data_IF_791117346649
#
_entry.id   IF_791117346649
#
_cell.length_a   1.000
_cell.length_b   1.000
_cell.length_c   1.000
_cell.angle_alpha   90.00
_cell.angle_beta   90.00
_cell.angle_gamma   90.00
#
_symmetry.space_group_name_H-M   'P 1'
#
loop_
_entity.id
_entity.type
_entity.pdbx_description
1 polymer ?
#
# COMPACT_ATOMS: atom_id res chain seq x y z
N UNK A 1 1.84 -24.12 -13.44
CA UNK A 1 2.96 -24.17 -14.04
C UNK A 1 2.46 -23.35 -15.56
N UNK A 2 2.73 -22.26 -15.38
CA UNK A 2 2.55 -21.65 -17.08
C UNK A 2 3.59 -22.33 -18.19
N UNK A 3 2.81 -22.86 -18.82
CA UNK A 3 3.33 -23.41 -20.18
C UNK A 3 3.83 -22.19 -21.31
N UNK A 4 5.29 -22.42 -21.23
CA UNK A 4 6.33 -20.49 -21.74
C UNK A 4 6.61 -22.32 -22.77
N UNK A 5 6.33 -21.20 -24.07
CA UNK A 5 6.90 -21.97 -25.21
C UNK A 5 7.90 -23.00 -25.65
N UNK A 6 8.76 -23.64 -24.99
CA UNK A 6 9.57 -24.45 -24.80
C UNK A 6 9.21 -24.90 -23.25
N UNK A 7 8.51 -25.62 -22.70
CA UNK A 7 8.65 -26.53 -21.77
C UNK A 7 9.81 -26.92 -20.50
N UNK A 8 10.68 -25.92 -20.32
CA UNK A 8 12.48 -26.39 -19.69
C UNK A 8 12.65 -25.24 -19.01
N UNK A 9 11.61 -23.99 -18.99
CA UNK A 9 12.20 -22.74 -17.99
C UNK A 9 11.81 -22.29 -16.77
N UNK A 10 10.56 -22.45 -16.90
CA UNK A 10 9.92 -22.33 -15.66
C UNK A 10 10.23 -23.29 -14.72
N UNK A 11 10.78 -24.48 -14.59
CA UNK A 11 11.31 -25.31 -13.58
C UNK A 11 12.73 -24.73 -13.03
N UNK A 12 13.16 -24.10 -13.79
CA UNK A 12 14.63 -23.51 -13.42
C UNK A 12 14.31 -21.70 -12.23
N UNK A 13 13.26 -21.49 -13.55
CA UNK A 13 13.10 -20.10 -12.47
C UNK A 13 12.11 -20.64 -10.85
N UNK A 14 10.95 -21.96 -10.82
CA UNK A 14 10.74 -22.26 -9.54
C UNK A 14 11.81 -23.05 -8.80
N UNK A 15 12.56 -23.62 -9.53
CA UNK A 15 13.36 -24.09 -8.86
C UNK A 15 14.54 -22.93 -7.83
N UNK A 16 14.83 -21.89 -8.47
CA UNK A 16 15.75 -20.44 -8.12
C UNK A 16 14.70 -20.09 -7.11
N UNK A 17 13.05 -19.92 -7.48
CA UNK A 17 12.84 -19.42 -5.76
C UNK A 17 11.78 -20.40 -5.12
N UNK A 18 12.08 -21.60 -5.46
CA UNK A 18 12.16 -22.56 -4.00
C UNK A 18 13.12 -22.84 -3.37
N UNK A 19 14.42 -22.25 -3.95
CA UNK A 19 15.53 -22.02 -2.90
C UNK A 19 15.85 -20.71 -2.22
N UNK A 20 14.48 -20.10 -2.30
CA UNK A 20 14.81 -19.00 -1.96
C UNK A 20 13.31 -19.30 0.02
N UNK A 21 13.72 -20.37 0.24
CA UNK A 21 12.93 -20.37 1.60
C UNK A 21 13.75 -20.13 2.38
N UNK A 22 14.29 -19.04 2.85
CA UNK A 22 15.55 -18.57 3.91
C UNK A 22 14.16 -18.93 5.41
N UNK A 23 14.99 -20.71 5.60
CA UNK A 23 15.26 -21.23 6.75
C UNK A 23 15.97 -20.64 7.51
N UNK A 24 15.79 -20.30 8.68
CA UNK A 24 16.91 -19.87 9.37
C UNK A 24 17.61 -18.34 9.69
N UNK A 25 17.44 -17.42 9.19
CA UNK A 25 17.54 -16.50 9.50
C UNK A 25 19.01 -15.56 8.60
N UNK A 26 19.63 -16.50 8.02
CA UNK A 26 20.59 -16.56 7.58
C UNK A 26 20.67 -16.22 5.92
N UNK A 27 21.60 -15.01 5.80
CA UNK A 27 21.24 -14.59 4.21
C UNK A 27 21.12 -15.67 3.11
N UNK A 28 19.94 -14.88 2.43
CA UNK A 28 19.58 -15.50 0.70
C UNK A 28 20.67 -15.06 -0.31
N UNK A 29 21.49 -16.30 -0.66
CA UNK A 29 22.40 -16.18 -1.43
C UNK A 29 21.55 -15.35 -2.45
N UNK A 30 22.64 -14.60 -2.60
CA UNK A 30 22.66 -13.00 -3.84
C UNK A 30 22.55 -14.40 -4.86
N UNK A 31 21.51 -14.45 -5.26
CA UNK A 31 21.18 -14.94 -7.13
C UNK A 31 21.68 -13.73 -7.96
N UNK A 32 22.37 -13.54 -8.65
CA UNK A 32 23.15 -12.77 -9.72
C UNK A 32 21.61 -12.37 -10.71
N UNK A 33 20.63 -12.08 -10.68
CA UNK A 33 19.29 -12.22 -11.31
C UNK A 33 19.81 -12.80 -13.39
N UNK A 34 21.05 -12.25 -13.24
CA UNK A 34 21.28 -12.26 -14.79
C UNK A 34 22.44 -13.44 -14.68
N UNK A 35 23.27 -14.21 -13.49
CA UNK A 35 23.43 -15.65 -13.45
C UNK A 35 22.46 -16.67 -14.31
N UNK A 36 22.60 -17.19 -15.35
CA UNK A 36 22.23 -18.06 -16.01
C UNK A 36 20.83 -18.18 -17.17
N UNK A 37 20.93 -16.93 -17.21
CA UNK A 37 19.86 -16.04 -18.32
C UNK A 37 20.39 -16.63 -19.60
N UNK A 38 20.21 -16.71 -20.17
CA UNK A 38 20.69 -17.57 -21.72
C UNK A 38 19.66 -16.20 -22.78
N UNK A 39 20.32 -15.14 -22.71
CA UNK A 39 19.67 -14.62 -23.81
C UNK A 39 19.36 -14.24 -25.07
N UNK A 40 19.81 -15.32 -25.67
CA UNK A 40 18.48 -15.85 -27.11
C UNK A 40 17.16 -17.12 -26.72
N UNK A 41 17.47 -16.96 -25.40
CA UNK A 41 16.26 -18.36 -24.95
C UNK A 41 15.34 -17.58 -24.02
N UNK A 42 15.76 -16.61 -23.23
CA UNK A 42 15.12 -16.53 -22.24
C UNK A 42 13.65 -15.33 -22.02
N UNK A 43 12.68 -15.47 -21.70
CA UNK A 43 11.16 -14.20 -21.95
C UNK A 43 11.85 -12.66 -21.01
N UNK A 44 12.92 -13.01 -20.28
CA UNK A 44 13.13 -11.88 -19.80
C UNK A 44 14.61 -11.26 -19.62
N UNK A 45 14.82 -9.92 -20.23
CA UNK A 45 16.33 -9.72 -19.67
C UNK A 45 16.95 -8.75 -18.75
N UNK A 46 17.88 -8.65 -18.62
CA UNK A 46 18.35 -8.08 -17.66
C UNK A 46 17.65 -6.31 -17.07
N UNK A 47 16.98 -5.52 -18.06
CA UNK A 47 16.80 -4.57 -17.76
C UNK A 47 15.22 -4.96 -17.19
N UNK A 48 14.38 -5.97 -17.62
CA UNK A 48 13.07 -6.36 -17.43
C UNK A 48 13.17 -7.13 -15.83
N UNK A 49 14.37 -7.62 -15.20
CA UNK A 49 14.49 -8.02 -14.24
C UNK A 49 14.74 -6.70 -13.00
N UNK A 50 15.77 -5.53 -13.35
CA UNK A 50 15.61 -4.70 -12.72
C UNK A 50 15.36 -3.47 -13.60
N UNK A 51 13.79 -2.98 -13.51
CA UNK A 51 13.14 -2.38 -14.00
C UNK A 51 13.55 -1.12 -13.47
N UNK A 52 14.11 -0.87 -12.29
CA UNK A 52 14.46 0.47 -11.43
C UNK A 52 15.52 0.86 -11.61
N UNK A 53 16.46 0.06 -12.44
CA UNK A 53 17.42 0.87 -13.19
C UNK A 53 18.67 1.18 -11.15
N UNK A 54 19.18 2.28 -11.89
CA UNK A 54 19.77 2.80 -10.27
C UNK A 54 19.20 3.24 -9.24
N UNK A 55 17.71 3.56 -9.09
CA UNK A 55 16.97 3.53 -8.46
C UNK A 55 16.25 3.01 -7.57
N UNK A 56 16.48 1.54 -8.34
CA UNK A 56 15.78 0.63 -7.64
C UNK A 56 17.06 -0.47 -6.47
N UNK A 57 17.28 -1.36 -5.93
CA UNK A 57 18.09 -2.02 -5.33
C UNK A 57 18.14 -3.23 -5.94
N UNK A 58 19.34 -3.99 -6.44
CA UNK A 58 19.64 -4.92 -6.71
C UNK A 58 20.08 -5.94 -5.51
N UNK A 59 20.00 -5.73 -4.51
CA UNK A 59 20.13 -6.93 -3.52
C UNK A 59 18.44 -7.71 -3.25
N UNK A 60 18.91 -9.11 -3.17
CA UNK A 60 17.81 -10.18 -2.74
C UNK A 60 18.24 -10.12 -0.92
N UNK A 61 19.13 -10.01 -0.63
CA UNK A 61 19.15 -10.23 0.81
C UNK A 61 17.55 -9.78 1.67
N UNK A 62 17.56 -10.34 2.93
CA UNK A 62 16.79 -10.60 3.79
C UNK A 62 16.83 -8.66 3.98
N UNK A 63 15.71 -7.91 4.27
CA UNK A 63 15.57 -7.10 4.75
C UNK A 63 15.95 -5.88 3.45
N UNK A 64 16.10 -5.94 2.06
CA UNK A 64 17.02 -5.22 1.10
C UNK A 64 16.04 -4.04 0.91
N UNK A 65 14.64 -4.24 1.44
CA UNK A 65 13.85 -2.94 1.07
C UNK A 65 14.30 -1.63 2.21
N UNK A 66 15.19 -1.98 3.13
CA UNK A 66 15.84 -1.19 3.82
C UNK A 66 17.24 -0.68 3.39
N UNK A 67 18.05 -1.22 2.27
CA UNK A 67 19.09 -0.60 1.76
C UNK A 67 19.01 0.50 0.75
N UNK A 68 19.47 1.58 0.78
CA UNK A 68 19.68 2.74 -0.07
C UNK A 68 20.02 1.58 -1.29
N UNK A 69 19.38 2.77 -2.30
CA UNK A 69 19.47 2.27 -3.73
C UNK A 69 21.02 3.01 -4.27
N UNK A 70 21.50 2.27 -5.09
CA UNK A 70 22.89 2.44 -6.14
C UNK A 70 22.88 4.25 -5.97
N UNK A 71 22.08 4.83 -6.54
CA UNK A 71 21.56 6.03 -7.16
C UNK A 71 21.72 6.77 -5.77
N UNK A 72 21.47 6.71 -4.60
CA UNK A 72 21.35 7.48 -3.31
C UNK A 72 23.15 7.01 -2.53
N UNK A 73 23.65 6.24 -3.12
CA UNK A 73 24.96 6.08 -2.77
C UNK A 73 26.18 6.65 -3.60
N UNK A 74 26.01 6.46 -4.62
CA UNK A 74 26.27 7.43 -5.72
C UNK A 74 26.27 8.88 -5.73
N UNK A 75 25.27 9.17 -5.48
CA UNK A 75 24.80 10.55 -5.24
C UNK A 75 25.26 11.40 -4.04
N UNK A 76 25.64 10.45 -2.99
CA UNK A 76 25.98 11.99 -1.92
C UNK A 76 24.91 11.82 -0.99
N UNK A 77 23.43 10.91 -1.22
CA UNK A 77 22.07 11.42 -0.23
C UNK A 77 22.19 10.02 0.54
N UNK A 78 23.13 9.77 1.10
CA UNK A 78 22.99 8.58 1.81
C UNK A 78 22.20 9.29 3.46
N UNK A 79 23.12 10.30 4.08
CA UNK A 79 22.37 11.50 5.09
C UNK A 79 20.97 11.40 4.73
N UNK A 80 20.75 11.73 3.59
CA UNK A 80 19.15 12.28 3.62
C UNK A 80 18.21 11.08 3.42
N UNK A 81 18.77 9.40 3.09
CA UNK A 81 18.18 8.62 2.69
C UNK A 81 17.95 8.01 4.64
N UNK A 82 19.23 7.86 5.19
CA UNK A 82 18.96 7.60 6.98
C UNK A 82 18.12 8.96 7.92
N UNK A 83 17.86 9.71 7.40
CA UNK A 83 17.22 10.60 8.39
C UNK A 83 15.67 10.51 7.56
N UNK A 84 14.95 10.46 6.10
CA UNK A 84 14.59 9.58 6.05
C UNK A 84 13.83 8.18 6.53
N UNK A 85 14.89 7.18 6.38
CA UNK A 85 14.57 6.01 7.39
C UNK A 85 14.23 6.60 8.90
N UNK A 86 15.02 7.09 9.88
CA UNK A 86 14.77 7.69 10.82
C UNK A 86 13.39 8.11 11.37
N UNK A 87 12.92 8.63 10.47
CA UNK A 87 11.44 9.23 10.51
C UNK A 87 10.44 8.48 10.28
N UNK A 88 10.92 7.18 9.16
CA UNK A 88 9.98 5.82 9.32
C UNK A 88 9.75 5.01 10.16
N UNK A 89 10.86 4.99 10.54
CA UNK A 89 11.15 3.58 11.38
C UNK A 89 10.53 4.40 13.39
N UNK A 90 10.76 5.22 13.26
CA UNK A 90 10.42 6.37 15.08
C UNK A 90 9.22 6.03 15.31
N UNK A 91 8.60 5.94 16.62
CA UNK A 91 7.61 6.14 17.09
C UNK A 91 7.11 7.86 17.27
N UNK A 92 6.44 8.29 17.20
CA UNK A 92 5.68 9.74 17.03
C UNK A 92 5.30 10.01 18.71
N UNK A 93 6.06 10.10 19.08
CA UNK A 93 5.88 10.06 21.12
C UNK A 93 5.93 11.69 21.35
N UNK A 94 5.78 11.93 22.50
CA UNK A 94 6.05 13.53 23.07
C UNK A 94 7.63 13.81 23.35
N UNK A 95 8.47 12.26 23.53
CA UNK A 95 9.98 12.32 23.17
C UNK A 95 10.56 12.66 21.71
N UNK A 96 9.75 12.54 21.08
CA UNK A 96 10.44 11.90 19.63
C UNK A 96 10.54 13.72 18.72
N UNK A 97 11.91 13.65 18.28
CA UNK A 97 12.67 15.03 17.97
C UNK A 97 12.65 14.82 16.33
N UNK A 98 12.69 15.54 15.43
CA UNK A 98 11.74 17.09 15.99
C UNK A 98 10.52 17.05 15.86
N UNK A 99 9.76 16.23 15.34
CA UNK A 99 8.17 16.28 15.43
C UNK A 99 7.89 15.16 16.53
N UNK A 100 7.47 16.02 17.28
CA UNK A 100 6.85 14.80 18.83
C UNK A 100 5.52 15.07 18.95
N UNK A 101 4.51 14.21 19.35
CA UNK A 101 3.22 13.73 19.24
C UNK A 101 2.38 13.74 18.09
N UNK A 102 1.39 12.94 18.41
CA UNK A 102 0.48 12.69 17.48
C UNK A 102 -0.79 13.55 17.23
N UNK A 103 -0.91 14.19 18.38
CA UNK A 103 -2.00 15.31 18.98
C UNK A 103 -3.23 14.18 19.67
N UNK A 104 -4.81 14.76 19.93
CA UNK A 104 -5.62 14.49 21.09
C UNK A 104 -5.57 12.91 20.30
N UNK A 105 -5.74 12.57 19.10
CA UNK A 105 -6.30 10.98 19.12
C UNK A 105 -5.47 10.48 17.76
N UNK A 106 -5.39 9.50 17.14
CA UNK A 106 -4.09 8.88 16.50
C UNK A 106 -4.63 7.19 16.40
N UNK A 107 -4.04 6.79 14.96
CA UNK A 107 -4.64 5.53 14.16
C UNK A 107 -2.86 4.28 14.81
N UNK A 108 -2.29 4.64 14.52
CA UNK A 108 -1.05 4.59 15.21
C UNK A 108 0.22 5.05 15.19
N UNK A 109 1.19 4.48 16.42
CA UNK A 109 2.43 5.59 16.32
C UNK A 109 3.17 6.09 15.63
N UNK A 110 3.30 5.18 14.20
CA UNK A 110 4.81 4.94 13.24
C UNK A 110 4.40 4.48 12.03
N UNK A 111 4.61 4.57 11.24
CA UNK A 111 4.77 3.84 9.90
C UNK A 111 4.85 2.51 9.61
N UNK A 112 6.14 2.13 10.87
CA UNK A 112 6.20 0.91 10.69
C UNK A 112 4.93 -0.23 11.25
N UNK A 113 4.43 0.10 11.89
CA UNK A 113 3.15 -0.23 12.41
C UNK A 113 2.05 -0.47 11.19
N UNK A 114 1.78 -0.21 10.10
CA UNK A 114 1.36 -0.95 8.92
C UNK A 114 2.61 -1.23 7.88
N UNK A 115 3.11 -0.45 7.47
CA UNK A 115 4.19 -0.97 6.78
C UNK A 115 5.56 -1.51 7.42
N UNK A 116 5.46 -2.92 7.88
CA UNK A 116 6.73 -3.74 8.67
C UNK A 116 7.88 -3.66 7.58
N UNK A 117 9.10 -3.47 7.71
CA UNK A 117 10.42 -3.53 6.97
C UNK A 117 10.33 -3.16 5.15
N UNK A 118 8.80 -1.55 5.50
CA UNK A 118 8.54 -1.25 4.35
C UNK A 118 8.14 -1.77 3.17
N UNK A 119 7.36 -2.80 3.69
CA UNK A 119 6.18 -3.85 3.01
C UNK A 119 5.29 -3.74 3.20
N UNK A 120 4.51 -5.18 3.57
CA UNK A 120 2.85 -5.20 3.65
C UNK A 120 2.78 -5.81 4.67
N UNK A 121 2.14 -5.73 5.96
CA UNK A 121 1.64 -6.51 6.81
C UNK A 121 1.37 -7.72 6.72
N UNK A 122 1.11 -7.99 7.72
CA UNK A 122 0.65 -9.66 8.23
C UNK A 122 -0.68 -9.48 8.12
N UNK A 123 -1.55 -10.73 7.55
CA UNK A 123 -2.98 -10.96 7.93
C UNK A 123 -2.98 -11.06 9.54
N UNK A 124 -4.03 -10.62 10.26
CA UNK A 124 -4.53 -10.37 11.37
C UNK A 124 -6.03 -10.72 11.68
N UNK A 125 -6.25 -11.20 12.55
CA UNK A 125 -7.43 -11.72 13.36
C UNK A 125 -7.79 -10.62 13.96
N UNK A 126 -7.29 -9.22 14.51
CA UNK A 126 -7.48 -8.02 15.12
C UNK A 126 -7.60 -7.22 15.03
N UNK A 127 -7.71 -5.90 14.90
CA UNK A 127 -7.57 -4.64 15.02
C UNK A 127 -7.04 -4.08 16.18
N UNK A 128 -5.87 -4.17 16.31
CA UNK A 128 -5.16 -2.84 17.21
C UNK A 128 -4.35 -1.75 16.92
N UNK A 129 -4.06 -0.70 17.52
CA UNK A 129 -2.96 0.68 17.06
C UNK A 129 -1.51 -0.07 17.49
N UNK A 130 -1.11 -0.85 18.57
CA UNK A 130 -0.02 -1.00 19.19
C UNK A 130 0.35 -2.68 18.72
N UNK A 131 -0.43 -2.85 17.71
CA UNK A 131 -0.14 -4.57 17.46
C UNK A 131 0.91 -4.02 16.05
N UNK A 132 2.37 -4.06 15.82
CA UNK A 132 2.76 -4.02 15.24
C UNK A 132 2.58 -5.12 13.84
N UNK A 133 2.67 -4.41 12.21
CA UNK A 133 2.83 -5.36 11.47
C UNK A 133 0.99 -5.84 11.01
N UNK A 134 -0.04 -4.92 11.71
CA UNK A 134 -0.69 -4.86 11.18
C UNK A 134 -1.26 -4.06 10.32
N UNK A 135 -1.19 -4.73 8.53
CA UNK A 135 -0.82 -3.79 7.57
C UNK A 135 -2.22 -3.01 6.94
N UNK A 136 -3.42 -3.27 7.72
CA UNK A 136 -4.35 -3.17 7.26
C UNK A 136 -4.88 -1.83 7.46
N UNK A 137 -5.87 -1.15 6.89
CA UNK A 137 -6.63 0.31 6.70
C UNK A 137 -7.80 -0.06 6.99
N UNK A 138 -8.74 0.48 8.26
CA UNK A 138 -9.70 0.41 8.43
C UNK A 138 -10.83 1.07 7.67
N UNK A 139 -11.55 1.06 7.27
CA UNK A 139 -12.47 2.00 6.39
C UNK A 139 -13.95 1.85 6.58
N UNK A 140 -14.73 2.73 7.37
CA UNK A 140 -15.63 3.17 7.12
C UNK A 140 -16.99 3.94 6.44
N UNK A 141 -17.71 3.39 5.68
CA UNK A 141 -18.43 4.29 4.53
C UNK A 141 -19.75 3.41 4.40
N UNK A 142 -20.58 4.28 3.75
CA UNK A 142 -21.75 4.54 3.52
C UNK A 142 -22.25 3.80 2.33
N UNK A 143 -22.78 2.71 2.63
CA UNK A 143 -22.78 1.46 1.09
C UNK A 143 -23.61 2.31 0.10
N UNK A 144 -24.78 3.01 0.65
CA UNK A 144 -25.94 3.39 -0.20
C UNK A 144 -25.95 5.18 0.35
N UNK A 145 -26.08 5.99 -0.70
CA UNK A 145 -26.37 7.30 -0.72
C UNK A 145 -27.85 7.66 0.02
N UNK A 146 -27.34 8.40 0.89
CA UNK A 146 -28.28 8.82 2.03
C UNK A 146 -28.31 10.46 2.69
N UNK A 147 -28.52 10.81 3.92
CA UNK A 147 -28.82 11.70 4.38
C UNK A 147 -28.29 11.55 5.86
N UNK A 148 -26.98 12.08 6.44
CA UNK A 148 -26.85 12.18 7.86
C UNK A 148 -27.64 13.06 8.55
N UNK A 149 -27.22 12.55 10.11
CA UNK A 149 -27.94 13.31 11.16
C UNK A 149 -28.15 14.71 11.34
N UNK A 150 -27.21 15.10 10.60
CA UNK A 150 -27.34 17.05 10.66
C UNK A 150 -27.91 17.54 8.92
N UNK A 151 -28.45 16.29 8.37
CA UNK A 151 -28.98 16.95 7.12
C UNK A 151 -28.20 17.27 5.95
N UNK A 152 -27.26 16.45 6.24
CA UNK A 152 -26.38 16.65 4.96
C UNK A 152 -26.21 15.43 3.90
N UNK A 153 -25.90 15.72 2.43
CA UNK A 153 -26.45 14.53 1.62
C UNK A 153 -24.92 14.17 1.82
N UNK A 154 -25.06 12.75 1.55
CA UNK A 154 -24.12 11.93 1.35
C UNK A 154 -24.00 10.93 0.23
N UNK A 155 -23.17 10.82 -0.57
CA UNK A 155 -23.02 9.43 -1.88
C UNK A 155 -22.97 8.38 -1.60
N UNK A 156 -23.23 7.35 -2.10
CA UNK A 156 -22.58 5.76 -1.78
C UNK A 156 -21.10 5.66 -2.27
N UNK A 157 -20.89 4.97 -1.47
CA UNK A 157 -19.17 4.71 -0.99
C UNK A 157 -18.72 5.41 -0.30
N UNK A 158 -18.81 6.56 0.11
CA UNK A 158 -18.58 7.80 0.84
C UNK A 158 -18.37 7.81 2.20
N UNK A 159 -16.80 8.47 2.79
CA UNK A 159 -16.66 8.12 4.56
C UNK A 159 -17.82 8.74 5.12
N UNK A 160 -17.94 8.05 6.25
CA UNK A 160 -18.71 8.73 7.23
C UNK A 160 -18.24 9.93 7.87
N UNK A 161 -18.79 11.08 7.90
CA UNK A 161 -18.85 12.53 8.94
C UNK A 161 -18.06 12.25 10.00
N UNK A 162 -18.50 11.20 11.05
CA UNK A 162 -18.38 10.87 12.16
C UNK A 162 -16.89 10.62 12.65
N UNK A 163 -15.73 9.82 11.36
CA UNK A 163 -14.84 9.61 11.50
C UNK A 163 -13.90 9.76 10.54
N UNK A 164 -13.04 9.44 10.41
CA UNK A 164 -11.98 10.06 9.14
C UNK A 164 -11.76 8.54 8.51
N UNK A 165 -11.60 8.86 7.21
CA UNK A 165 -11.14 7.39 5.94
C UNK A 165 -10.20 6.71 7.06
N UNK A 166 -9.42 6.95 7.51
CA UNK A 166 -8.65 5.87 8.46
C UNK A 166 -9.23 6.78 9.59
N UNK A 167 -10.13 5.88 10.60
CA UNK A 167 -10.37 6.27 11.82
C UNK A 167 -9.22 5.98 12.99
N UNK A 168 -9.52 6.97 13.89
CA UNK A 168 -8.39 6.74 14.85
C UNK A 168 -8.91 6.07 16.57
N UNK A 169 -8.60 5.17 16.53
CA UNK A 169 -8.67 4.23 17.65
C UNK A 169 -8.00 4.52 19.03
N UNK A 170 -7.24 5.44 18.79
CA UNK A 170 -6.52 5.88 20.47
C UNK A 170 -6.36 7.41 20.70
N UNK A 171 -6.85 7.73 21.75
CA UNK A 171 -6.64 9.25 22.27
C UNK A 171 -5.83 9.44 23.69
N UNK A 172 -5.56 10.40 23.59
CA UNK A 172 -4.60 10.87 24.46
C UNK A 172 -6.07 11.31 25.74
N UNK A 173 -6.00 11.57 27.46
CA UNK A 173 -6.54 11.83 28.01
C UNK A 173 -6.54 13.57 27.45
N UNK A 174 -7.92 14.20 28.12
CA UNK A 174 -9.22 13.44 28.34
C UNK A 174 -9.84 13.60 26.84
N UNK A 175 -9.75 13.27 25.83
CA UNK A 175 -10.34 12.96 24.85
C UNK A 175 -10.44 11.60 24.60
N UNK A 176 -11.22 11.06 23.45
CA UNK A 176 -12.42 9.84 23.44
C UNK A 176 -11.90 9.39 22.14
N UNK A 177 -11.11 8.20 21.78
CA UNK A 177 -10.78 8.04 20.52
C UNK A 177 -12.48 7.87 19.72
N UNK A 178 -12.74 8.00 18.37
CA UNK A 178 -13.97 7.69 17.78
C UNK A 178 -14.41 6.51 17.82
N UNK A 179 -13.28 5.39 17.99
CA UNK A 179 -13.59 4.10 17.75
C UNK A 179 -13.06 3.24 18.94
N UNK A 180 -13.91 2.37 19.45
CA UNK A 180 -13.34 1.29 20.75
C UNK A 180 -12.67 0.37 20.01
N UNK A 181 -11.35 -0.06 19.42
CA UNK A 181 -10.45 -1.11 19.02
C UNK A 181 -10.74 -1.81 19.67
N UNK A 182 -11.21 -2.32 20.75
CA UNK A 182 -11.90 -3.76 21.10
C UNK A 182 -12.88 -4.32 20.64
N UNK A 183 -14.06 -3.67 20.11
CA UNK A 183 -15.13 -4.14 19.68
C UNK A 183 -15.19 -4.28 17.99
N UNK A 184 -13.92 -4.50 17.34
CA UNK A 184 -13.86 -4.52 16.11
C UNK A 184 -13.20 -5.71 16.34
N UNK A 185 -14.13 -6.67 15.42
CA UNK A 185 -13.95 -7.60 15.11
C UNK A 185 -13.58 -8.07 13.47
N UNK A 186 -12.74 -9.35 13.22
CA UNK A 186 -12.01 -9.40 11.91
C UNK A 186 -12.21 -11.28 11.98
N UNK A 187 -13.04 -11.51 10.92
CA UNK A 187 -12.88 -12.96 11.28
C UNK A 187 -12.66 -13.25 9.37
N UNK A 188 -11.74 -13.85 8.45
CA UNK A 188 -11.60 -14.20 7.31
C UNK A 188 -12.55 -16.07 7.25
N UNK A 189 -13.06 -15.45 5.65
CA UNK A 189 -14.07 -16.17 5.23
C UNK A 189 -13.18 -16.65 4.01
N UNK A 190 -13.66 -17.95 3.69
CA UNK A 190 -13.10 -18.36 2.31
C UNK A 190 -14.03 -18.05 0.68
N UNK A 191 -13.72 -17.80 -0.25
CA UNK A 191 -14.25 -17.40 -1.30
C UNK A 191 -14.09 -18.01 -2.19
N UNK A 192 -14.74 -18.12 -3.35
CA UNK A 192 -14.80 -18.30 -4.55
C UNK A 192 -15.25 -17.90 -5.56
N UNK A 193 -14.30 -17.59 -6.46
CA UNK A 193 -14.61 -16.61 -7.68
C UNK A 193 -15.18 -17.34 -9.14
N UNK A 194 -15.18 -16.77 -9.60
CA UNK A 194 -15.93 -17.05 -11.05
C UNK A 194 -15.47 -18.66 -11.70
N UNK A 195 -13.83 -18.82 -11.83
CA UNK A 195 -13.30 -19.27 -12.45
C UNK A 195 -13.26 -20.75 -11.33
N UNK A 196 -13.99 -20.61 -10.03
CA UNK A 196 -14.15 -21.66 -8.96
C UNK A 196 -12.96 -21.83 -8.66
N UNK A 197 -11.87 -20.89 -7.90
CA UNK A 197 -10.79 -20.89 -7.66
C UNK A 197 -9.59 -21.57 -8.46
N UNK A 198 -9.93 -21.81 -10.20
CA UNK A 198 -8.92 -22.66 -10.64
C UNK A 198 -8.51 -21.69 -11.87
N UNK A 199 -7.19 -22.06 -11.63
CA UNK A 199 -6.44 -21.61 -13.18
C UNK A 199 -6.63 -21.88 -14.39
N UNK A 200 -6.38 -21.82 -15.27
CA UNK A 200 -6.55 -22.60 -16.92
C UNK A 200 -5.80 -23.27 -16.96
N UNK A 201 -4.75 -23.49 -16.57
CA UNK A 201 -4.25 -25.57 -16.34
C UNK A 201 -5.07 -26.26 -15.78
N UNK A 202 -5.80 -25.90 -14.71
CA UNK A 202 -6.40 -26.64 -13.59
C UNK A 202 -5.60 -26.74 -12.07
N UNK A 203 -4.55 -25.89 -11.97
CA UNK A 203 -4.30 -25.63 -10.68
C UNK A 203 -5.08 -24.84 -9.69
N UNK A 204 -5.27 -25.29 -8.59
CA UNK A 204 -6.17 -24.67 -7.50
C UNK A 204 -5.48 -23.99 -6.61
N UNK A 205 -6.31 -22.39 -6.59
CA UNK A 205 -5.98 -22.11 -5.27
C UNK A 205 -6.81 -21.60 -4.04
N UNK A 206 -6.88 -21.41 -3.11
CA UNK A 206 -7.75 -20.58 -2.05
C UNK A 206 -7.84 -19.29 -1.75
N UNK A 207 -9.12 -18.45 -1.75
CA UNK A 207 -9.25 -17.31 -1.67
C UNK A 207 -9.68 -16.73 -0.66
N UNK A 208 -9.34 -15.59 0.13
CA UNK A 208 -10.20 -15.69 1.33
C UNK A 208 -10.39 -14.23 1.26
N UNK A 209 -11.03 -13.48 1.93
CA UNK A 209 -11.99 -12.05 2.44
C UNK A 209 -12.21 -11.91 3.90
N UNK A 210 -11.56 -10.82 4.71
CA UNK A 210 -11.94 -10.10 5.97
C UNK A 210 -13.23 -9.60 5.57
N UNK A 211 -14.15 -10.52 6.71
CA UNK A 211 -15.49 -10.13 7.30
C UNK A 211 -15.40 -9.02 8.47
N UNK A 212 -15.42 -7.33 8.78
CA UNK A 212 -15.38 -7.04 9.77
C UNK A 212 -16.79 -6.45 9.87
N UNK A 213 -16.68 -6.52 11.32
CA UNK A 213 -17.51 -5.50 12.02
C UNK A 213 -17.28 -4.80 13.24
N UNK A 214 -18.02 -3.24 13.53
CA UNK A 214 -17.74 -2.69 14.41
C UNK A 214 -19.51 -2.52 15.02
N UNK A 215 -19.90 -2.85 16.12
CA UNK A 215 -21.31 -2.81 16.37
C UNK A 215 -21.77 -0.96 16.78
N UNK A 216 -22.67 -0.70 16.79
CA UNK A 216 -22.65 0.44 16.99
C UNK A 216 -22.61 1.18 18.48
N UNK A 217 -22.11 0.25 19.55
CA UNK A 217 -21.57 0.21 20.39
C UNK A 217 -20.43 1.28 20.48
N UNK A 218 -19.77 0.40 19.42
CA UNK A 218 -18.21 0.54 19.16
C UNK A 218 -18.11 2.37 18.60
N UNK A 219 -18.44 2.90 18.47
CA UNK A 219 -18.53 4.02 18.47
C UNK A 219 -18.92 5.26 19.34
N UNK A 220 -17.74 5.51 19.77
CA UNK A 220 -17.68 7.22 20.67
C UNK A 220 -17.92 8.36 20.14
N UNK A 221 -18.47 8.54 18.99
CA UNK A 221 -18.96 9.65 18.23
C UNK A 221 -20.51 10.14 18.96
N UNK A 222 -20.45 11.35 18.83
CA UNK A 222 -22.31 11.89 18.65
C UNK A 222 -22.60 12.87 17.78
N UNK A 223 -23.50 12.39 17.12
CA UNK A 223 -24.23 11.08 16.91
C UNK A 223 -23.44 9.89 16.77
N UNK A 224 -23.87 9.30 17.00
CA UNK A 224 -23.06 7.10 15.84
C UNK A 224 -23.94 7.43 15.11
N UNK A 225 -23.10 6.73 14.04
CA UNK A 225 -23.43 5.99 12.81
C UNK A 225 -24.66 5.58 12.28
N UNK A 226 -24.98 5.61 11.53
CA UNK A 226 -26.34 5.06 11.49
C UNK A 226 -26.53 3.95 10.01
N UNK A 227 -26.15 4.24 8.81
CA UNK A 227 -25.91 3.83 7.82
C UNK A 227 -24.58 3.49 7.37
N UNK A 228 -23.43 2.58 7.71
CA UNK A 228 -22.50 2.38 7.47
C UNK A 228 -22.15 0.76 7.21
N UNK A 229 -20.86 0.52 6.55
CA UNK A 229 -20.07 -0.54 6.17
C UNK A 229 -18.53 -0.45 6.92
N UNK A 230 -18.09 -1.34 7.32
CA UNK A 230 -16.87 -1.37 7.44
C UNK A 230 -16.29 -2.65 6.69
N UNK A 231 -14.71 -1.86 5.73
CA UNK A 231 -14.00 -2.99 5.41
C UNK A 231 -12.64 -2.84 5.46
N UNK A 232 -11.87 -3.58 5.63
CA UNK A 232 -10.31 -4.16 5.31
C UNK A 232 -9.66 -3.39 4.29
N UNK A 233 -8.47 -2.79 4.11
CA UNK A 233 -8.24 -2.59 2.58
C UNK A 233 -6.41 -2.65 3.24
N UNK A 234 -5.66 -3.86 2.62
CA UNK A 234 -4.20 -3.91 2.61
C UNK A 234 -3.56 -2.79 2.27
N UNK A 235 -2.70 -2.49 3.13
CA UNK A 235 -1.51 -1.48 2.58
C UNK A 235 -0.72 -1.96 1.99
N UNK A 236 -0.41 -0.85 0.82
CA UNK A 236 0.51 -1.12 -0.28
C UNK A 236 1.87 -0.96 0.63
N UNK A 237 2.92 -1.68 -0.52
CA UNK A 237 4.47 -1.41 0.31
C UNK A 237 4.93 -0.24 -0.03
N UNK A 238 6.15 -0.03 0.31
CA UNK A 238 6.53 1.58 0.36
C UNK A 238 7.34 1.61 -0.61
N UNK A 239 8.26 0.17 -0.93
CA UNK A 239 9.43 -0.31 -1.84
C UNK A 239 8.78 0.69 -3.27
N UNK A 240 9.70 1.11 -4.25
CA UNK A 240 9.47 1.23 -5.21
C UNK A 240 8.40 3.19 -5.51
N UNK A 241 8.18 3.73 -4.57
CA UNK A 241 7.26 4.46 -4.38
C UNK A 241 8.45 5.54 -4.71
N UNK A 242 9.32 5.64 -4.65
CA UNK A 242 10.35 6.92 -4.79
C UNK A 242 10.35 7.08 -6.26
N UNK A 243 10.60 5.83 -6.92
CA UNK A 243 10.70 5.57 -8.54
C UNK A 243 9.32 6.13 -9.02
N UNK A 244 8.16 5.59 -8.74
CA UNK A 244 6.38 6.56 -9.33
C UNK A 244 6.56 8.19 -9.33
N UNK A 245 7.59 8.87 -7.91
CA UNK A 245 7.61 9.62 -7.51
C UNK A 245 8.79 10.77 -8.66
N UNK A 246 9.71 9.88 -9.22
CA UNK A 246 10.63 10.47 -9.68
C UNK A 246 10.00 10.13 -11.49
N UNK A 247 8.77 10.04 -11.78
CA UNK A 247 8.34 9.92 -13.16
C UNK A 247 8.00 11.91 -13.32
N UNK A 248 8.49 12.49 -14.50
CA UNK A 248 8.21 13.71 -14.67
C UNK A 248 6.85 14.01 -15.20
N UNK A 249 6.01 14.83 -14.78
CA UNK A 249 4.56 15.51 -14.83
C UNK A 249 4.71 15.55 -15.97
N UNK A 250 5.70 15.58 -17.20
CA UNK A 250 5.76 15.88 -19.07
C UNK A 250 5.20 14.26 -19.24
N UNK A 251 6.20 13.17 -18.28
CA UNK A 251 5.60 11.92 -19.07
C UNK A 251 4.35 11.02 -18.68
N UNK A 252 4.03 11.72 -17.80
CA UNK A 252 2.51 11.25 -17.37
C UNK A 252 1.75 11.84 -18.24
N UNK A 253 1.79 13.08 -18.41
CA UNK A 253 0.44 13.71 -19.53
C UNK A 253 0.80 13.17 -21.04
N UNK A 254 2.01 12.86 -21.04
CA UNK A 254 2.14 12.15 -22.23
C UNK A 254 1.52 10.79 -22.83
N UNK A 255 1.91 10.08 -21.79
CA UNK A 255 0.89 9.02 -21.25
C UNK A 255 -0.04 8.98 -21.59
N UNK A 256 -0.91 9.70 -20.63
CA UNK A 256 -2.42 9.84 -20.58
C UNK A 256 -3.18 10.48 -21.94
N UNK A 257 -2.36 11.40 -22.69
CA UNK A 257 -2.68 11.47 -23.62
C UNK A 257 -2.80 10.60 -24.98
N UNK A 258 -1.88 9.88 -24.50
CA UNK A 258 -1.88 8.29 -26.00
C UNK A 258 -2.79 7.70 -25.39
N UNK A 259 -3.24 7.23 -24.01
CA UNK A 259 -4.48 6.36 -23.21
C UNK A 259 -5.56 7.12 -23.97
N UNK A 260 -6.15 8.44 -24.05
CA UNK A 260 -7.10 9.16 -23.69
C UNK A 260 -7.99 8.62 -24.84
N UNK A 261 -7.47 8.22 -25.90
CA UNK A 261 -8.48 8.27 -27.39
C UNK A 261 -9.17 6.33 -27.37
N UNK A 262 -8.67 5.57 -26.35
CA UNK A 262 -8.94 4.39 -25.80
C UNK A 262 -9.49 4.07 -24.92
N UNK A 263 -9.42 4.63 -24.14
CA UNK A 263 -10.22 4.71 -22.41
C UNK A 263 -10.81 5.96 -21.98
N UNK A 264 -11.75 5.86 -21.36
CA UNK A 264 -12.28 7.06 -20.34
C UNK A 264 -11.81 7.26 -19.21
N UNK A 265 -11.10 8.54 -19.30
CA UNK A 265 -9.70 8.72 -18.09
C UNK A 265 -10.73 9.49 -17.10
N UNK A 266 -10.42 9.59 -16.03
CA UNK A 266 -10.94 9.92 -14.74
C UNK A 266 -11.13 11.63 -14.66
N UNK A 267 -11.87 12.03 -14.70
CA UNK A 267 -12.49 13.62 -15.41
C UNK A 267 -12.10 14.82 -14.08
N UNK A 268 -11.52 14.03 -13.00
CA UNK A 268 -10.66 14.76 -11.58
C UNK A 268 -9.14 14.92 -12.19
N UNK A 269 -9.09 13.98 -12.98
CA UNK A 269 -7.47 13.50 -13.33
C UNK A 269 -7.44 14.37 -15.01
N UNK A 270 -8.13 13.81 -15.75
CA UNK A 270 -7.81 14.20 -17.25
C UNK A 270 -9.06 15.26 -17.87
N UNK A 271 -8.70 16.14 -18.31
CA UNK A 271 -9.59 16.93 -19.15
C UNK A 271 -9.12 16.52 -20.77
N UNK A 272 -10.23 16.13 -21.25
CA UNK A 272 -10.13 15.03 -22.60
C UNK A 272 -10.66 16.15 -23.62
N UNK A 273 -11.34 17.14 -23.14
CA UNK A 273 -11.69 18.53 -23.80
C UNK A 273 -10.28 19.21 -24.75
N UNK A 274 -9.22 19.80 -23.65
CA UNK A 274 -8.22 20.60 -23.60
C UNK A 274 -7.22 19.53 -23.74
N UNK A 275 -7.34 18.06 -23.49
CA UNK A 275 -5.88 17.33 -23.53
C UNK A 275 -5.36 17.17 -22.94
N UNK A 276 -5.43 17.91 -21.47
CA UNK A 276 -4.40 17.91 -20.31
C UNK A 276 -4.83 17.58 -19.04
N UNK A 277 -4.13 17.74 -17.95
CA UNK A 277 -4.60 17.73 -16.62
C UNK A 277 -5.52 18.41 -16.40
N UNK A 278 -6.92 18.04 -15.97
CA UNK A 278 -7.73 18.46 -14.95
C UNK A 278 -7.08 19.35 -13.75
N UNK A 279 -7.58 20.84 -13.76
CA UNK A 279 -7.50 21.83 -12.27
C UNK A 279 -7.36 20.91 -11.23
N UNK A 280 -8.18 19.97 -10.82
CA UNK A 280 -8.57 19.10 -9.31
C UNK A 280 -7.10 17.90 -9.52
N UNK A 281 -6.69 18.05 -10.67
CA UNK A 281 -5.19 17.06 -10.32
C UNK A 281 -4.31 17.71 -9.56
N UNK A 282 -3.95 18.82 -9.99
CA UNK A 282 -3.06 19.24 -9.16
C UNK A 282 -3.18 19.58 -7.47
N UNK A 283 -1.87 19.28 -7.08
CA UNK A 283 -1.91 19.61 -5.62
C UNK A 283 -0.51 20.50 -5.52
N UNK A 284 -0.40 21.09 -3.95
CA UNK A 284 0.79 22.42 -3.62
C UNK A 284 1.34 21.35 -2.69
N UNK A 285 2.57 21.04 -3.33
CA UNK A 285 3.59 21.02 -1.69
C UNK A 285 4.35 21.53 -0.43
N UNK A 286 4.49 21.48 0.52
CA UNK A 286 4.65 22.09 1.09
C UNK A 286 5.70 23.20 0.94
N UNK A 287 6.73 23.48 -0.09
CA UNK A 287 7.53 24.50 -0.55
C UNK A 287 6.50 25.39 -1.40
N UNK A 288 5.36 24.83 -1.99
CA UNK A 288 4.63 25.68 -2.69
C UNK A 288 4.71 25.34 -4.29
N UNK A 289 5.52 24.19 -4.81
CA UNK A 289 5.90 23.89 -5.92
C UNK A 289 4.50 22.93 -6.10
N UNK A 290 4.28 22.52 -7.58
CA UNK A 290 2.78 21.74 -8.04
C UNK A 290 3.45 20.86 -8.66
N UNK A 291 2.59 19.29 -8.23
CA UNK A 291 2.50 18.28 -8.72
C UNK A 291 1.51 17.66 -8.97
N UNK A 292 1.26 16.51 -10.07
CA UNK A 292 -0.02 15.81 -10.29
C UNK A 292 -0.16 14.68 -9.40
#
# INVERSE_FOLDING_TARGET
MIKIKNGMYLLLGITALSTFSCSDGNTCDIVNPNAGIDSANDVFTAAEWNPGGELGTTSNEQGCYSNPSPYVENNGMYQSFKKGETFFENDFTLNTMPRRGLGPAWVRTGCMYCHPSYGHGKRMTRYRANDMGNGYLLVIYHPTAGTSADGKPYAANSYISEVTGMPQTKAMDPFLAPIDESQISITWKKATDEHGNKFPDGETYDLIYPDVTIPQTGFDTDPKPDNYEVRLESTIGMYGSALLDAIPDDSLRTQYAKESPYVTLNPGMWDSSSNTWASSAWYTLADGDKRI
#
